data_IF_851325503591
#
_entry.id   IF_851325503591
#
_cell.length_a   1.000
_cell.length_b   1.000
_cell.length_c   1.000
_cell.angle_alpha   90.00
_cell.angle_beta   90.00
_cell.angle_gamma   90.00
#
_symmetry.space_group_name_H-M   'P 1'
#
loop_
_entity.id
_entity.type
_entity.pdbx_description
1 polymer ?
#
# COMPACT_ATOMS: atom_id res chain seq x y z
N UNK A 1 29.94 -46.06 -26.71
CA UNK A 1 30.67 -45.02 -27.31
C UNK A 1 29.84 -43.97 -27.83
N UNK A 2 29.44 -42.82 -27.20
CA UNK A 2 30.24 -41.62 -26.66
C UNK A 2 29.26 -41.41 -26.04
N UNK A 3 29.05 -41.11 -24.52
CA UNK A 3 30.15 -39.98 -23.55
C UNK A 3 28.65 -39.06 -23.05
N UNK A 4 27.87 -39.82 -21.79
CA UNK A 4 26.84 -38.97 -21.01
C UNK A 4 27.64 -38.68 -19.60
N UNK A 5 27.92 -37.16 -19.48
CA UNK A 5 28.39 -36.52 -18.07
C UNK A 5 28.88 -35.14 -18.51
N UNK A 6 28.18 -34.18 -17.10
CA UNK A 6 28.95 -33.18 -16.73
C UNK A 6 28.30 -31.89 -17.38
N UNK A 7 27.46 -30.91 -16.75
CA UNK A 7 27.18 -30.43 -16.40
C UNK A 7 25.90 -29.97 -15.02
N UNK A 8 26.29 -30.32 -13.74
CA UNK A 8 25.35 -29.74 -12.62
C UNK A 8 26.29 -29.00 -11.94
N UNK A 9 25.53 -27.90 -11.62
CA UNK A 9 25.70 -26.67 -10.69
C UNK A 9 25.48 -25.50 -11.12
N UNK A 10 24.28 -24.94 -10.76
CA UNK A 10 23.85 -23.36 -10.78
C UNK A 10 22.61 -23.48 -10.59
N UNK A 11 21.25 -23.70 -9.36
CA UNK A 11 20.35 -23.93 -9.02
C UNK A 11 20.19 -23.58 -7.73
N UNK A 12 20.72 -22.37 -7.02
CA UNK A 12 20.41 -21.92 -6.19
C UNK A 12 20.46 -21.09 -5.70
N UNK A 13 19.51 -19.83 -5.05
CA UNK A 13 19.24 -18.87 -4.78
C UNK A 13 18.56 -18.26 -5.78
N UNK A 14 17.01 -17.77 -5.84
CA UNK A 14 16.04 -17.29 -4.67
C UNK A 14 15.03 -17.35 -4.49
N UNK A 15 15.09 -18.21 -3.32
CA UNK A 15 13.37 -18.70 -2.59
C UNK A 15 13.76 -18.43 -1.05
N UNK A 16 13.59 -17.38 -0.47
CA UNK A 16 14.02 -17.32 0.90
C UNK A 16 13.38 -16.27 1.25
N UNK A 17 11.82 -15.92 1.90
CA UNK A 17 10.88 -15.53 2.60
C UNK A 17 9.64 -15.72 2.35
N UNK A 18 9.52 -17.12 3.22
CA UNK A 18 8.28 -17.45 3.89
C UNK A 18 8.14 -19.15 4.44
N UNK A 19 9.56 -19.56 5.21
CA UNK A 19 9.44 -20.70 6.27
C UNK A 19 9.70 -19.93 7.43
N UNK A 20 9.20 -19.23 8.26
CA UNK A 20 9.26 -19.44 9.82
C UNK A 20 8.18 -19.73 10.44
N UNK A 21 6.93 -19.91 10.62
CA UNK A 21 6.02 -20.39 11.23
C UNK A 21 5.62 -21.73 11.13
N UNK A 22 6.00 -22.66 11.83
CA UNK A 22 6.19 -23.75 11.62
C UNK A 22 6.69 -24.46 13.04
N UNK A 23 6.53 -24.45 14.24
CA UNK A 23 7.01 -25.36 15.44
C UNK A 23 5.69 -25.86 15.95
N UNK A 24 6.32 -27.03 16.79
CA UNK A 24 5.96 -28.06 17.22
C UNK A 24 4.12 -27.78 18.80
N UNK A 25 3.51 -28.44 18.13
CA UNK A 25 2.55 -29.12 19.56
C UNK A 25 3.13 -29.21 20.48
N UNK A 26 3.32 -28.65 22.06
CA UNK A 26 3.99 -29.06 22.79
C UNK A 26 2.59 -29.06 24.32
N UNK A 27 2.00 -30.03 24.36
CA UNK A 27 0.85 -30.18 24.88
C UNK A 27 1.63 -30.13 26.60
N UNK A 28 0.84 -29.40 27.05
CA UNK A 28 1.43 -29.27 28.40
C UNK A 28 1.16 -27.80 29.11
N UNK A 29 0.26 -27.50 30.42
CA UNK A 29 -0.37 -26.42 31.36
C UNK A 29 0.39 -25.79 31.59
N UNK A 30 0.18 -23.81 31.48
CA UNK A 30 0.13 -23.38 32.55
C UNK A 30 -0.75 -22.32 32.73
N UNK A 31 -2.17 -22.38 32.87
CA UNK A 31 -2.79 -21.19 32.45
C UNK A 31 -2.73 -20.06 33.91
N UNK A 32 -1.59 -19.05 33.95
CA UNK A 32 -1.98 -18.00 34.79
C UNK A 32 -0.15 -17.61 34.95
N UNK A 33 0.13 -16.59 33.79
CA UNK A 33 1.39 -15.43 33.72
C UNK A 33 1.82 -14.88 32.72
N UNK A 34 0.73 -14.40 31.96
CA UNK A 34 1.39 -13.54 30.50
C UNK A 34 0.79 -12.11 30.71
N UNK A 35 0.46 -11.26 31.48
CA UNK A 35 0.28 -9.64 31.76
C UNK A 35 1.29 -8.91 32.33
N UNK A 36 2.38 -9.27 32.15
CA UNK A 36 4.14 -8.26 33.07
C UNK A 36 4.95 -7.75 31.75
N UNK A 37 4.89 -8.17 30.09
CA UNK A 37 5.51 -7.52 29.34
C UNK A 37 4.97 -6.48 28.17
N UNK A 38 4.17 -5.53 28.77
CA UNK A 38 3.58 -4.37 27.91
C UNK A 38 4.09 -3.29 29.24
N UNK A 39 4.88 -3.47 30.05
CA UNK A 39 5.81 -2.41 30.97
C UNK A 39 6.92 -1.68 30.35
N UNK A 40 6.94 -1.03 29.70
CA UNK A 40 8.43 0.25 29.39
C UNK A 40 9.32 -0.43 27.96
N UNK A 41 8.19 1.05 26.96
CA UNK A 41 9.79 1.61 25.64
C UNK A 41 9.71 2.20 26.46
N UNK A 42 11.46 1.77 26.14
CA UNK A 42 12.19 2.47 26.75
C UNK A 42 12.27 4.49 25.67
N UNK A 43 12.71 5.44 26.62
CA UNK A 43 12.41 6.70 26.28
C UNK A 43 13.55 6.74 25.14
N UNK A 44 13.43 6.89 23.93
CA UNK A 44 14.91 6.71 22.97
C UNK A 44 14.88 8.56 22.49
N UNK A 45 15.71 9.23 23.34
CA UNK A 45 16.23 10.44 22.70
C UNK A 45 17.04 10.33 21.74
N UNK A 46 16.45 9.72 20.89
CA UNK A 46 16.96 10.06 19.40
C UNK A 46 16.33 10.98 18.54
N UNK A 47 15.90 11.48 19.30
CA UNK A 47 15.53 13.06 18.21
C UNK A 47 16.76 14.36 17.71
N UNK A 48 16.50 14.56 16.34
CA UNK A 48 17.31 15.87 15.39
C UNK A 48 18.12 15.40 14.81
N UNK A 49 19.60 14.67 15.00
CA UNK A 49 20.55 14.68 14.31
C UNK A 49 20.34 14.13 12.62
N UNK A 50 19.56 13.33 12.44
CA UNK A 50 19.64 12.76 10.87
C UNK A 50 18.70 13.35 9.44
N UNK A 51 17.60 14.34 10.22
CA UNK A 51 17.05 14.89 9.57
C UNK A 51 17.25 15.74 8.57
N UNK A 52 18.94 16.74 9.24
CA UNK A 52 19.73 17.72 8.63
C UNK A 52 20.08 17.43 7.33
N UNK A 53 20.92 15.91 6.87
CA UNK A 53 21.43 16.19 5.95
C UNK A 53 20.61 15.67 4.03
N UNK A 54 19.71 14.82 4.67
CA UNK A 54 18.34 15.15 3.62
C UNK A 54 17.53 16.03 3.14
N UNK A 55 17.32 17.19 3.81
CA UNK A 55 16.36 17.82 3.32
C UNK A 55 17.58 19.39 2.52
N UNK A 56 18.68 18.87 2.68
CA UNK A 56 19.72 19.84 1.93
C UNK A 56 19.61 19.82 0.37
N UNK A 57 19.60 18.43 -0.13
CA UNK A 57 19.41 17.97 -1.16
C UNK A 57 18.51 18.13 -1.91
N UNK A 58 17.56 18.19 -1.08
CA UNK A 58 16.26 18.42 -1.84
C UNK A 58 15.84 20.17 -2.00
N UNK A 59 16.81 21.30 -1.75
CA UNK A 59 16.53 22.75 -1.57
C UNK A 59 17.03 22.97 -3.26
N UNK A 60 17.63 22.53 -4.10
CA UNK A 60 17.71 22.53 -5.61
C UNK A 60 16.39 22.03 -6.28
N UNK A 61 15.40 23.18 -6.07
CA UNK A 61 14.51 23.06 -6.98
C UNK A 61 14.97 22.59 -8.56
N UNK A 62 15.08 21.62 -8.92
CA UNK A 62 15.25 21.19 -10.37
C UNK A 62 13.91 21.87 -11.08
N UNK A 63 14.05 21.71 -12.00
CA UNK A 63 13.08 22.58 -13.27
C UNK A 63 12.13 21.07 -13.47
N UNK A 64 12.27 19.96 -13.16
CA UNK A 64 11.48 18.81 -13.19
C UNK A 64 10.95 18.83 -11.49
N UNK A 65 11.38 19.11 -10.90
CA UNK A 65 10.72 19.10 -9.43
C UNK A 65 9.52 20.28 -9.40
N UNK A 66 9.93 21.21 -10.00
CA UNK A 66 8.97 22.44 -10.30
C UNK A 66 7.23 21.90 -11.15
N UNK A 67 7.85 21.42 -12.10
CA UNK A 67 7.20 20.67 -13.14
C UNK A 67 6.03 19.49 -12.36
N UNK A 68 6.66 18.48 -11.74
CA UNK A 68 6.02 17.78 -10.94
C UNK A 68 5.04 17.91 -10.16
N UNK A 69 5.10 19.23 -8.97
CA UNK A 69 4.49 19.81 -7.95
C UNK A 69 3.17 20.50 -8.86
N UNK A 70 3.52 21.71 -10.10
CA UNK A 70 2.74 21.88 -10.71
C UNK A 70 1.87 20.79 -11.00
N UNK A 71 2.13 19.82 -11.60
CA UNK A 71 1.33 18.38 -11.59
C UNK A 71 0.17 18.24 -10.83
N UNK A 72 1.23 17.84 -9.55
CA UNK A 72 0.10 17.41 -8.16
C UNK A 72 -0.74 18.46 -8.07
N UNK A 73 -0.64 19.98 -8.04
CA UNK A 73 -1.42 21.05 -7.42
C UNK A 73 -2.62 21.18 -8.90
N UNK A 74 -2.29 20.77 -10.04
CA UNK A 74 -3.53 21.06 -10.98
C UNK A 74 -4.01 19.67 -10.70
N UNK A 75 -3.64 18.54 -10.16
CA UNK A 75 -4.35 17.35 -9.87
C UNK A 75 -5.55 17.61 -8.81
N UNK A 76 -4.60 17.61 -7.96
CA UNK A 76 -5.73 18.25 -6.56
C UNK A 76 -6.85 19.28 -6.56
N UNK A 77 -6.78 20.09 -7.41
CA UNK A 77 -7.84 20.98 -8.05
C UNK A 77 -8.43 20.28 -8.58
N UNK A 78 -8.09 19.26 -9.66
CA UNK A 78 -9.37 18.88 -10.40
C UNK A 78 -10.18 17.44 -9.46
N UNK A 79 -9.54 17.08 -8.48
CA UNK A 79 -10.10 16.13 -6.99
C UNK A 79 -11.13 16.98 -6.87
N UNK A 80 -10.77 18.23 -6.32
CA UNK A 80 -11.71 19.28 -5.49
C UNK A 80 -12.51 19.32 -6.40
N UNK A 81 -12.93 19.99 -8.12
CA UNK A 81 -13.79 19.72 -9.13
C UNK A 81 -14.43 18.63 -9.41
N UNK A 82 -14.28 17.31 -8.49
CA UNK A 82 -15.05 16.37 -8.93
C UNK A 82 -14.77 15.56 -10.27
N UNK A 83 -13.49 16.39 -11.11
CA UNK A 83 -12.83 16.10 -12.23
C UNK A 83 -11.74 15.01 -12.54
N UNK A 84 -12.16 13.33 -11.86
CA UNK A 84 -11.77 12.14 -11.78
C UNK A 84 -10.38 12.13 -13.21
N UNK A 85 -11.45 12.01 -14.32
CA UNK A 85 -10.54 12.02 -15.33
C UNK A 85 -9.43 12.48 -15.81
N UNK A 86 -9.66 13.90 -15.49
CA UNK A 86 -8.26 15.01 -15.60
C UNK A 86 -7.03 14.80 -14.54
N UNK A 87 -7.53 14.60 -13.17
CA UNK A 87 -7.31 14.36 -12.03
C UNK A 87 -6.02 13.56 -12.33
N UNK A 88 -6.42 12.03 -12.92
CA UNK A 88 -5.92 11.01 -13.01
C UNK A 88 -4.95 11.38 -13.92
N UNK A 89 -5.09 11.85 -15.27
CA UNK A 89 -4.04 12.46 -16.06
C UNK A 89 -2.89 13.55 -15.46
N UNK A 90 -3.24 14.03 -14.97
CA UNK A 90 -2.40 15.11 -13.97
C UNK A 90 -1.35 14.81 -13.30
N UNK A 91 -1.56 13.20 -12.36
CA UNK A 91 -1.06 12.40 -11.46
C UNK A 91 -0.21 11.69 -12.25
N UNK A 92 -0.47 10.96 -13.43
CA UNK A 92 0.21 10.50 -14.55
C UNK A 92 1.48 10.91 -15.34
N UNK A 93 0.73 12.51 -15.32
CA UNK A 93 1.93 13.39 -16.10
C UNK A 93 3.04 13.52 -14.94
N UNK A 94 2.64 13.74 -13.39
CA UNK A 94 4.03 13.58 -12.56
C UNK A 94 4.57 12.89 -12.55
N UNK A 95 4.46 11.25 -12.58
CA UNK A 95 4.97 10.35 -12.30
C UNK A 95 5.68 9.98 -13.90
N UNK A 96 5.41 10.26 -14.94
CA UNK A 96 6.20 10.20 -15.84
C UNK A 96 7.36 11.12 -15.52
N UNK A 97 7.09 12.46 -15.20
CA UNK A 97 7.91 13.46 -15.30
C UNK A 97 9.19 12.90 -14.15
N UNK A 98 9.01 12.48 -13.26
CA UNK A 98 9.94 11.76 -11.77
C UNK A 98 10.61 10.84 -12.82
N UNK A 99 9.87 9.93 -13.20
CA UNK A 99 10.49 8.86 -14.09
C UNK A 99 11.44 8.77 -14.88
N UNK A 100 11.63 10.04 -15.89
CA UNK A 100 12.60 10.82 -16.68
C UNK A 100 13.16 11.57 -16.15
N UNK A 101 13.22 12.36 -14.99
CA UNK A 101 13.97 13.17 -14.40
C UNK A 101 15.23 11.82 -13.47
N UNK A 102 14.77 10.53 -12.93
CA UNK A 102 15.14 9.93 -12.43
C UNK A 102 16.53 8.87 -13.87
N UNK A 103 15.97 8.96 -14.99
CA UNK A 103 16.46 8.49 -15.52
C UNK A 103 17.85 9.49 -16.18
N UNK A 104 17.30 10.70 -16.52
CA UNK A 104 18.36 11.84 -16.61
C UNK A 104 19.23 12.41 -15.77
N UNK A 105 18.86 12.01 -14.57
CA UNK A 105 20.04 11.79 -13.73
C UNK A 105 21.27 11.00 -13.06
N UNK A 106 20.30 9.70 -14.00
CA UNK A 106 21.14 8.44 -14.14
C UNK A 106 21.23 8.04 -12.70
N UNK A 107 20.14 8.00 -12.09
CA UNK A 107 19.54 7.31 -10.53
C UNK A 107 18.97 5.89 -11.07
N UNK A 108 18.41 5.72 -12.31
CA UNK A 108 17.83 4.27 -12.37
C UNK A 108 17.36 4.72 -13.59
N UNK A 109 18.17 3.71 -14.48
CA UNK A 109 18.21 4.02 -16.22
C UNK A 109 16.31 3.11 -16.67
N UNK A 110 16.36 2.37 -15.40
CA UNK A 110 15.41 1.82 -16.02
C UNK A 110 13.72 2.21 -15.75
N UNK A 111 14.06 3.70 -14.61
CA UNK A 111 12.52 3.84 -14.09
C UNK A 111 11.40 4.08 -15.12
N UNK A 112 11.62 4.91 -16.36
CA UNK A 112 10.65 5.24 -17.22
C UNK A 112 10.19 3.90 -17.79
N UNK A 113 10.62 2.68 -18.32
CA UNK A 113 9.98 1.39 -18.14
C UNK A 113 9.22 0.42 -16.97
N UNK A 114 9.68 0.61 -16.15
CA UNK A 114 9.27 0.00 -14.76
C UNK A 114 7.66 1.13 -14.66
N UNK A 115 7.78 2.37 -14.98
CA UNK A 115 5.96 3.32 -15.26
C UNK A 115 5.68 2.67 -16.00
N UNK A 116 5.92 2.32 -17.38
CA UNK A 116 5.53 1.28 -17.86
C UNK A 116 4.78 0.03 -18.23
N UNK A 117 5.73 -0.71 -17.27
CA UNK A 117 5.29 -2.06 -16.81
C UNK A 117 4.29 -2.42 -15.86
N UNK A 118 4.45 -1.32 -14.99
CA UNK A 118 3.20 -0.97 -14.04
C UNK A 118 1.75 -1.16 -14.59
N UNK A 119 1.66 0.30 -15.37
CA UNK A 119 0.50 0.75 -16.28
C UNK A 119 0.08 -0.49 -16.95
N UNK A 120 1.06 -1.43 -17.69
CA UNK A 120 0.75 -2.42 -18.39
C UNK A 120 -0.23 -3.52 -17.61
N UNK A 121 0.51 -3.66 -16.40
CA UNK A 121 0.06 -4.71 -15.30
C UNK A 121 -0.90 -4.12 -14.76
N UNK A 122 -1.41 -3.05 -14.64
CA UNK A 122 -2.65 -2.80 -14.17
C UNK A 122 -3.81 -2.59 -15.04
N UNK A 123 -3.51 -2.86 -16.25
CA UNK A 123 -4.38 -2.60 -17.28
C UNK A 123 -4.52 -4.09 -17.70
N UNK A 124 -3.66 -4.96 -17.48
CA UNK A 124 -3.87 -6.70 -18.17
C UNK A 124 -4.34 -7.39 -16.84
N UNK A 125 -4.38 -6.49 -15.27
CA UNK A 125 -5.10 -7.09 -14.46
C UNK A 125 -6.50 -7.13 -14.43
N UNK A 126 -7.40 -6.39 -15.33
CA UNK A 126 -8.58 -5.82 -15.43
C UNK A 126 -9.16 -7.00 -15.94
N UNK A 127 -8.10 -7.97 -17.17
CA UNK A 127 -9.16 -8.82 -17.98
C UNK A 127 -9.63 -9.75 -16.91
N UNK A 128 -8.63 -10.10 -15.86
CA UNK A 128 -9.26 -10.98 -14.15
C UNK A 128 -10.92 -10.87 -13.55
N UNK A 129 -11.25 -9.87 -13.92
CA UNK A 129 -12.50 -9.19 -13.65
C UNK A 129 -13.70 -9.91 -14.12
N UNK A 130 -14.28 -10.63 -14.17
CA UNK A 130 -15.74 -10.87 -14.92
C UNK A 130 -16.61 -11.08 -13.75
N UNK A 131 -17.31 -10.09 -13.05
CA UNK A 131 -18.63 -10.53 -12.50
C UNK A 131 -19.61 -10.90 -12.63
N UNK A 132 -19.99 -11.03 -13.85
CA UNK A 132 -21.29 -11.61 -14.54
C UNK A 132 -20.64 -12.69 -15.58
N UNK A 133 -19.79 -13.12 -15.71
CA UNK A 133 -19.07 -14.47 -16.35
C UNK A 133 -19.51 -15.87 -15.82
N UNK A 134 -20.48 -16.39 -16.42
CA UNK A 134 -20.96 -17.89 -16.25
C UNK A 134 -19.93 -18.60 -16.51
N UNK A 135 -18.92 -18.06 -17.67
CA UNK A 135 -17.89 -19.17 -17.91
C UNK A 135 -16.41 -18.72 -16.63
N UNK A 136 -15.85 -20.32 -16.13
CA UNK A 136 -14.74 -19.49 -15.58
C UNK A 136 -13.36 -19.52 -16.34
N UNK A 137 -13.50 -18.13 -15.92
CA UNK A 137 -11.82 -17.81 -16.51
C UNK A 137 -10.76 -18.94 -16.17
N UNK A 138 -9.72 -19.48 -17.28
CA UNK A 138 -8.45 -19.60 -16.96
C UNK A 138 -7.54 -18.94 -17.15
N UNK A 139 -6.57 -18.15 -15.94
CA UNK A 139 -5.93 -17.14 -16.02
C UNK A 139 -4.97 -17.31 -16.88
N UNK A 140 -3.99 -18.98 -17.07
CA UNK A 140 -3.08 -18.94 -17.39
C UNK A 140 -3.34 -18.78 -19.23
N UNK A 141 -4.37 -19.29 -19.38
CA UNK A 141 -4.50 -19.13 -21.03
C UNK A 141 -4.74 -17.77 -21.12
N UNK A 142 -5.40 -17.00 -20.75
CA UNK A 142 -5.63 -15.57 -21.04
C UNK A 142 -4.31 -14.71 -20.60
N UNK A 143 -3.47 -15.06 -19.96
CA UNK A 143 -2.30 -14.53 -19.52
C UNK A 143 -0.88 -14.97 -20.73
N UNK A 144 -0.96 -15.80 -21.44
CA UNK A 144 -0.46 -16.19 -23.02
C UNK A 144 -0.13 -14.66 -23.76
N UNK A 145 -1.36 -13.85 -23.84
CA UNK A 145 -1.69 -12.62 -24.53
C UNK A 145 -1.26 -11.33 -23.94
N UNK A 146 -0.79 -11.27 -22.43
CA UNK A 146 -0.52 -10.08 -21.88
C UNK A 146 1.02 -10.16 -22.13
N UNK A 147 1.37 -8.54 -22.29
CA UNK A 147 2.68 -8.38 -22.57
C UNK A 147 3.39 -8.66 -21.00
N UNK A 148 3.03 -8.18 -20.08
CA UNK A 148 3.76 -8.51 -18.57
C UNK A 148 4.54 -10.21 -18.72
N UNK A 149 5.50 -10.04 -17.66
CA UNK A 149 5.88 -11.40 -17.74
C UNK A 149 5.48 -12.16 -16.49
N UNK A 150 4.68 -11.40 -15.35
CA UNK A 150 3.78 -12.26 -14.16
C UNK A 150 3.13 -13.38 -14.27
N UNK A 151 2.67 -13.98 -15.03
CA UNK A 151 2.06 -15.70 -15.79
C UNK A 151 2.88 -16.20 -16.81
N UNK A 152 3.96 -15.71 -16.93
CA UNK A 152 4.79 -16.24 -18.23
C UNK A 152 5.80 -17.58 -17.49
N UNK A 153 5.04 -18.67 -18.24
CA UNK A 153 5.88 -19.71 -18.24
C UNK A 153 5.84 -20.73 -16.44
N UNK A 154 4.75 -19.81 -16.15
CA UNK A 154 4.03 -20.71 -14.24
C UNK A 154 3.13 -21.81 -14.79
N UNK A 155 3.07 -22.90 -14.85
CA UNK A 155 1.94 -23.86 -14.91
C UNK A 155 0.91 -24.78 -13.89
N UNK A 156 0.97 -23.51 -13.02
CA UNK A 156 -0.01 -23.79 -11.85
C UNK A 156 -1.57 -24.42 -12.32
N UNK A 157 -1.74 -25.70 -11.99
CA UNK A 157 -2.94 -26.86 -12.64
C UNK A 157 -4.20 -25.85 -11.56
N UNK A 158 -4.05 -24.96 -10.82
CA UNK A 158 -5.13 -24.04 -9.71
C UNK A 158 -5.13 -22.73 -10.06
N UNK A 159 -4.58 -22.23 -10.73
CA UNK A 159 -4.34 -20.91 -10.84
C UNK A 159 -5.87 -20.50 -10.75
N UNK A 160 -6.15 -19.67 -9.65
CA UNK A 160 -7.91 -18.85 -9.85
C UNK A 160 -7.70 -17.39 -10.37
N UNK A 161 -8.23 -16.84 -10.65
CA UNK A 161 -8.66 -15.41 -11.02
C UNK A 161 -7.92 -14.44 -10.01
N UNK A 162 -8.77 -14.40 -8.76
CA UNK A 162 -8.08 -13.94 -7.41
C UNK A 162 -6.82 -14.00 -7.21
N UNK A 163 -5.79 -15.47 -7.70
CA UNK A 163 -4.70 -15.31 -7.53
C UNK A 163 -3.80 -14.62 -8.73
N UNK A 164 -4.42 -14.42 -9.75
CA UNK A 164 -3.80 -13.57 -11.16
C UNK A 164 -3.51 -12.40 -10.45
N UNK A 165 -4.76 -11.71 -9.75
CA UNK A 165 -5.06 -9.91 -9.61
C UNK A 165 -4.33 -9.90 -9.00
N UNK A 166 -3.78 -10.59 -7.57
CA UNK A 166 -3.17 -10.31 -6.10
C UNK A 166 -1.25 -10.50 -6.83
N UNK A 167 -1.26 -11.25 -8.14
CA UNK A 167 0.35 -11.28 -8.79
C UNK A 167 0.77 -10.40 -9.46
N UNK A 168 -0.56 -10.05 -10.64
CA UNK A 168 -0.33 -8.45 -11.05
C UNK A 168 -0.74 -7.14 -10.32
N UNK A 169 -1.16 -7.18 -8.92
CA UNK A 169 -1.15 -6.16 -8.27
C UNK A 169 0.12 -5.97 -7.87
N UNK A 170 0.48 -6.78 -7.12
CA UNK A 170 2.20 -7.20 -6.61
C UNK A 170 3.09 -6.94 -7.50
N UNK A 171 3.32 -7.21 -8.87
CA UNK A 171 4.28 -6.76 -9.48
C UNK A 171 4.22 -5.43 -10.13
N UNK A 172 2.92 -4.82 -9.70
CA UNK A 172 2.57 -3.02 -10.63
C UNK A 172 3.11 -2.40 -9.76
N UNK A 173 2.68 -2.75 -8.21
CA UNK A 173 3.11 -2.39 -7.06
C UNK A 173 4.70 -2.15 -7.05
N UNK A 174 5.25 -2.89 -7.25
CA UNK A 174 7.10 -3.24 -7.31
C UNK A 174 7.84 -2.56 -8.28
N UNK A 175 6.82 -2.59 -9.30
CA UNK A 175 6.89 -1.89 -10.52
C UNK A 175 7.04 -0.09 -10.24
N UNK A 176 5.60 0.54 -9.76
CA UNK A 176 5.73 1.57 -9.53
C UNK A 176 6.10 2.10 -7.89
N UNK A 177 6.81 1.35 -7.44
CA UNK A 177 8.04 1.65 -6.87
C UNK A 177 9.49 2.14 -7.20
N UNK A 178 9.58 0.78 -7.77
CA UNK A 178 11.56 0.77 -8.75
C UNK A 178 11.02 2.24 -9.54
N UNK A 179 9.70 2.38 -10.15
CA UNK A 179 9.69 3.39 -11.14
C UNK A 179 10.06 5.10 -10.69
N UNK A 180 9.73 4.96 -9.66
CA UNK A 180 9.82 6.10 -8.31
C UNK A 180 10.83 6.48 -7.49
N UNK A 181 11.46 5.33 -7.08
CA UNK A 181 12.17 5.60 -5.66
C UNK A 181 11.63 5.71 -4.50
N UNK A 182 12.36 6.83 -4.16
CA UNK A 182 12.29 7.08 -2.58
C UNK A 182 12.42 9.04 -2.78
N UNK A 183 11.47 9.37 -4.02
CA UNK A 183 10.88 11.01 -4.21
C UNK A 183 9.43 10.88 -3.86
N UNK A 184 9.87 12.02 -2.44
CA UNK A 184 8.29 12.31 -1.72
C UNK A 184 6.96 12.49 -2.47
N UNK A 185 7.56 13.36 -3.45
CA UNK A 185 6.69 14.13 -4.52
C UNK A 185 6.00 13.01 -5.86
N UNK A 186 6.41 11.96 -5.82
CA UNK A 186 5.88 10.96 -6.51
C UNK A 186 5.14 9.81 -5.84
N UNK A 187 5.08 9.80 -4.14
CA UNK A 187 4.44 9.07 -3.48
C UNK A 187 3.24 10.18 -3.35
N UNK A 188 3.22 11.41 -3.34
CA UNK A 188 1.86 12.15 -3.50
C UNK A 188 1.24 12.32 -4.57
N UNK A 189 1.52 11.81 -5.81
CA UNK A 189 1.10 11.70 -6.79
C UNK A 189 0.22 9.97 -6.62
N UNK A 190 1.31 9.08 -6.33
CA UNK A 190 0.31 7.60 -6.19
C UNK A 190 -0.79 7.96 -5.19
N UNK A 191 -0.57 8.51 -4.11
CA UNK A 191 -1.62 9.14 -2.68
C UNK A 191 -2.73 9.56 -3.75
N UNK A 192 -2.71 10.42 -4.51
CA UNK A 192 -3.72 10.74 -5.20
C UNK A 192 -4.27 10.00 -6.14
N UNK A 193 -3.84 9.39 -6.90
CA UNK A 193 -4.26 8.49 -7.96
C UNK A 193 -4.89 7.40 -6.76
N UNK A 194 -4.69 6.99 -5.94
CA UNK A 194 -4.92 5.87 -4.76
C UNK A 194 -6.23 6.50 -4.03
N UNK A 195 -6.63 8.36 -4.02
CA UNK A 195 -7.74 8.38 -3.57
C UNK A 195 -8.83 8.02 -4.67
N UNK A 196 -8.51 8.50 -5.48
CA UNK A 196 -9.41 8.70 -6.57
C UNK A 196 -10.03 7.65 -7.14
N UNK A 197 -9.29 5.90 -6.75
CA UNK A 197 -9.76 4.61 -6.90
C UNK A 197 -10.42 4.55 -5.68
N UNK A 198 -10.30 4.96 -4.84
CA UNK A 198 -10.80 4.49 -3.60
C UNK A 198 -12.64 4.80 -3.63
N UNK A 199 -11.97 6.64 -3.90
CA UNK A 199 -13.70 7.20 -4.26
C UNK A 199 -14.57 6.47 -5.27
N UNK A 200 -14.22 6.25 -6.55
CA UNK A 200 -14.68 5.41 -7.38
C UNK A 200 -14.95 3.62 -6.45
N UNK A 201 -14.32 3.26 -5.46
CA UNK A 201 -14.53 1.97 -5.13
C UNK A 201 -15.70 1.93 -3.91
N UNK A 202 -16.02 3.38 -3.95
CA UNK A 202 -16.89 3.21 -2.58
C UNK A 202 -18.59 3.20 -2.94
N UNK A 203 -18.45 2.91 -4.87
CA UNK A 203 -19.82 2.49 -5.35
C UNK A 203 -20.02 1.30 -5.83
N UNK A 204 -18.86 0.74 -5.37
CA UNK A 204 -18.93 -0.99 -5.89
C UNK A 204 -18.76 -1.68 -4.77
N UNK A 205 -18.68 -3.21 -5.09
CA UNK A 205 -18.64 -4.20 -4.73
C UNK A 205 -17.06 -3.96 -3.54
N UNK A 206 -16.47 -4.70 -2.50
CA UNK A 206 -15.61 -4.47 -2.03
C UNK A 206 -14.30 -5.01 -2.71
N UNK A 207 -14.50 -5.82 -3.50
CA UNK A 207 -13.47 -5.80 -4.31
C UNK A 207 -13.55 -6.18 -5.28
N UNK A 208 -13.81 -4.55 -5.84
CA UNK A 208 -13.96 -4.28 -7.31
C UNK A 208 -12.68 -3.88 -7.68
N UNK A 209 -12.44 -3.78 -9.13
CA UNK A 209 -11.19 -3.23 -9.27
C UNK A 209 -11.03 -2.21 -9.24
N UNK A 210 -12.18 -1.19 -8.93
CA UNK A 210 -10.83 0.12 -8.40
C UNK A 210 -10.65 -0.11 -7.04
N UNK A 211 -11.52 -0.94 -6.47
CA UNK A 211 -10.45 -0.96 -4.86
C UNK A 211 -9.45 -1.94 -4.79
N UNK A 212 -9.41 -2.51 -5.81
CA UNK A 212 -7.60 -3.14 -6.09
C UNK A 212 -6.90 -2.02 -6.66
N UNK A 213 -6.99 -1.13 -7.58
CA UNK A 213 -6.20 -0.02 -7.84
C UNK A 213 -5.96 1.00 -7.07
N UNK A 214 -6.74 1.21 -5.96
CA UNK A 214 -6.35 2.05 -4.85
C UNK A 214 -5.58 1.14 -3.67
N UNK A 215 -5.73 -0.54 -3.59
CA UNK A 215 -4.67 -1.03 -2.85
C UNK A 215 -3.29 -0.90 -3.45
N UNK A 216 -3.06 -0.94 -5.06
CA UNK A 216 -2.20 -1.33 -5.74
C UNK A 216 -1.30 0.43 -5.44
N UNK A 217 -1.98 1.47 -5.57
CA UNK A 217 -1.47 2.87 -5.44
C UNK A 217 -0.89 3.26 -4.00
N UNK A 218 -1.65 2.64 -3.02
CA UNK A 218 -1.24 3.23 -1.52
C UNK A 218 -0.07 2.22 -0.86
N UNK A 219 -0.01 1.11 -1.76
CA UNK A 219 0.92 0.07 -1.13
C UNK A 219 2.43 0.48 -2.21
N UNK A 220 1.90 1.30 -3.28
CA UNK A 220 3.11 1.47 -3.84
C UNK A 220 3.90 2.92 -3.24
N UNK A 221 2.86 3.72 -2.55
CA UNK A 221 3.07 5.14 -1.77
C UNK A 221 3.73 4.45 -0.58
N UNK A 222 3.58 3.51 -0.10
CA UNK A 222 4.24 3.00 1.18
C UNK A 222 5.61 2.27 0.87
N UNK A 223 5.99 2.06 -0.17
CA UNK A 223 7.09 1.75 -0.82
C UNK A 223 8.09 2.79 -0.71
N UNK A 224 7.49 4.00 -1.54
CA UNK A 224 8.15 5.15 -2.46
C UNK A 224 8.39 5.35 -0.80
N UNK A 225 7.61 5.79 0.40
CA UNK A 225 7.60 6.84 1.59
C UNK A 225 6.51 6.02 2.63
N UNK A 226 7.94 5.34 3.39
CA UNK A 226 7.35 4.63 4.42
C UNK A 226 6.90 5.36 5.57
N UNK A 227 6.54 6.36 5.86
CA UNK A 227 5.99 7.17 6.47
C UNK A 227 5.32 8.15 6.03
N UNK A 228 4.40 7.56 5.14
CA UNK A 228 3.13 8.14 4.57
C UNK A 228 2.11 8.44 5.32
N UNK A 229 1.66 8.76 6.11
CA UNK A 229 1.00 8.41 7.43
C UNK A 229 -0.84 8.06 6.52
N UNK A 230 -1.04 9.32 5.36
CA UNK A 230 -2.23 9.47 4.97
C UNK A 230 -2.59 7.93 4.44
N UNK A 231 -1.40 7.36 3.49
CA UNK A 231 -1.31 6.34 2.87
C UNK A 231 -1.36 4.91 3.54
N UNK A 232 -0.58 5.35 4.74
CA UNK A 232 -1.20 3.57 5.59
C UNK A 232 -2.41 3.53 6.37
N UNK A 233 -3.23 4.89 7.03
CA UNK A 233 -4.31 5.06 7.00
C UNK A 233 -5.25 4.63 6.21
N UNK A 234 -5.41 4.65 5.11
CA UNK A 234 -6.44 4.57 3.49
C UNK A 234 -6.15 3.09 3.34
N UNK A 235 -5.09 2.45 3.22
CA UNK A 235 -4.81 1.55 2.56
C UNK A 235 -5.00 0.23 3.75
N UNK A 236 -5.23 0.16 5.30
CA UNK A 236 -5.50 -0.17 6.44
C UNK A 236 -6.97 -0.33 6.38
N UNK A 237 -7.94 1.20 6.44
CA UNK A 237 -9.20 0.83 6.25
C UNK A 237 -9.36 0.11 5.15
N UNK A 238 -9.38 0.56 3.55
CA UNK A 238 -9.36 -0.41 2.49
C UNK A 238 -9.05 -1.74 2.34
N UNK A 239 -8.24 -2.48 3.33
CA UNK A 239 -8.01 -3.44 3.60
C UNK A 239 -9.20 -4.33 4.52
N UNK A 240 -9.32 -3.40 5.79
CA UNK A 240 -10.52 -3.72 6.57
C UNK A 240 -12.04 -4.39 5.83
N UNK A 241 -12.38 -3.03 5.25
CA UNK A 241 -13.20 -3.00 4.27
C UNK A 241 -13.40 -4.42 3.22
N UNK A 242 -12.35 -4.90 2.94
CA UNK A 242 -12.36 -6.15 2.35
C UNK A 242 -12.20 -7.84 3.40
N UNK A 243 -12.38 -7.52 4.26
CA UNK A 243 -12.48 -8.33 5.08
C UNK A 243 -10.58 -9.00 5.12
N UNK A 244 -9.55 -8.13 5.05
CA UNK A 244 -8.01 -8.80 4.66
C UNK A 244 -7.95 -8.28 6.27
N UNK A 245 -8.53 -8.28 7.57
CA UNK A 245 -8.20 -7.66 8.98
C UNK A 245 -6.80 -8.28 9.58
N UNK A 246 -6.02 -9.28 9.26
CA UNK A 246 -4.72 -8.84 9.88
C UNK A 246 -3.65 -7.96 9.03
N UNK A 247 -3.62 -8.20 7.56
CA UNK A 247 -3.48 -7.19 6.93
C UNK A 247 -3.56 -5.76 7.27
N UNK A 248 -4.77 -5.26 7.45
CA UNK A 248 -5.21 -4.36 7.76
C UNK A 248 -4.37 -3.87 9.33
N UNK A 249 -4.59 -4.70 9.70
CA UNK A 249 -4.12 -4.59 11.75
C UNK A 249 -2.29 -4.51 11.38
N UNK A 250 -1.61 -5.16 10.75
CA UNK A 250 -0.13 -4.95 10.53
C UNK A 250 0.07 -3.61 9.63
N UNK A 251 -0.29 -3.31 8.48
CA UNK A 251 -0.33 -1.85 8.08
C UNK A 251 -0.76 -0.73 9.41
N UNK A 252 -1.84 -0.81 9.95
CA UNK A 252 -2.14 0.26 10.84
C UNK A 252 -1.26 0.24 11.89
N UNK A 253 -0.55 -1.01 12.52
CA UNK A 253 0.05 -1.23 13.75
C UNK A 253 1.65 -0.20 12.82
N UNK A 254 2.02 -0.26 11.93
CA UNK A 254 3.42 0.05 10.99
C UNK A 254 2.94 1.52 11.40
N UNK A 255 1.65 2.06 10.73
CA UNK A 255 1.64 3.19 10.46
C UNK A 255 1.34 4.10 11.84
N UNK A 256 1.12 3.44 12.88
CA UNK A 256 1.33 4.53 14.51
C UNK A 256 2.35 4.27 15.10
N UNK A 257 2.82 3.07 14.63
CA UNK A 257 4.85 3.31 15.16
C UNK A 257 5.46 4.20 14.42
N UNK A 258 4.97 4.75 13.25
CA UNK A 258 6.40 5.62 12.21
C UNK A 258 6.06 7.01 12.60
N UNK A 259 4.10 7.35 12.90
CA UNK A 259 3.71 8.74 12.55
C UNK A 259 2.17 8.24 13.07
N UNK A 260 2.14 8.17 14.53
CA UNK A 260 0.94 8.23 15.29
C UNK A 260 0.26 9.41 14.89
N UNK A 261 -1.13 8.75 14.97
CA UNK A 261 -2.36 9.53 14.70
C UNK A 261 -3.41 9.21 15.02
N UNK A 262 -4.32 10.22 15.31
CA UNK A 262 -5.42 10.00 15.94
C UNK A 262 -6.38 9.20 15.00
N UNK A 263 -6.85 9.61 13.95
CA UNK A 263 -7.47 8.71 12.73
C UNK A 263 -6.38 7.18 12.99
N UNK A 264 -5.62 7.01 12.79
CA UNK A 264 -4.74 5.67 12.84
C UNK A 264 -5.18 4.36 14.02
N UNK A 265 -5.26 5.46 14.98
CA UNK A 265 -5.34 4.55 16.24
C UNK A 265 -6.53 4.73 16.99
N UNK A 266 -7.90 5.39 16.20
CA UNK A 266 -9.20 5.15 15.99
C UNK A 266 -9.57 4.27 15.08
N UNK A 267 -8.84 3.80 13.85
CA UNK A 267 -8.94 2.32 13.18
C UNK A 267 -8.39 1.47 13.66
N UNK A 268 -7.37 1.33 14.96
CA UNK A 268 -7.10 -0.01 15.90
C UNK A 268 -8.00 0.11 16.63
N UNK A 269 -8.31 1.08 17.35
CA UNK A 269 -9.51 0.80 18.50
C UNK A 269 -10.40 0.03 17.51
N UNK A 270 -11.25 0.02 16.78
CA UNK A 270 -12.09 -0.63 16.00
C UNK A 270 -11.89 -1.80 15.57
N UNK A 271 -10.38 -2.09 14.75
CA UNK A 271 -10.53 -3.33 14.79
C UNK A 271 -10.16 -4.19 15.62
N UNK A 272 -9.16 -3.59 17.03
CA UNK A 272 -9.48 -4.36 17.97
C UNK A 272 -10.30 -4.59 18.25
N UNK A 273 -11.72 -4.19 18.79
CA UNK A 273 -13.04 -4.24 19.02
C UNK A 273 -13.81 -5.21 18.71
N UNK A 274 -13.21 -5.48 16.98
CA UNK A 274 -14.06 -5.93 16.19
C UNK A 274 -13.62 -7.84 16.64
N UNK A 275 -12.68 -8.19 17.03
CA UNK A 275 -11.47 -8.88 16.57
C UNK A 275 -11.49 -9.41 18.62
N UNK A 276 -12.87 -8.93 18.79
CA UNK A 276 -12.76 -9.05 20.24
C UNK A 276 -11.47 -8.95 21.63
N UNK A 277 -10.62 -8.02 21.12
CA UNK A 277 -9.12 -7.62 21.66
C UNK A 277 -9.59 -6.40 22.61
N UNK A 278 -10.41 -6.34 23.28
CA UNK A 278 -11.19 -5.31 24.10
C UNK A 278 -10.20 -4.41 25.05
N UNK A 279 -8.94 -5.36 25.48
CA UNK A 279 -7.79 -4.46 26.44
C UNK A 279 -7.21 -3.42 25.39
N UNK A 280 -7.01 -4.20 23.92
CA UNK A 280 -6.28 -3.36 23.00
C UNK A 280 -6.81 -2.71 22.16
N UNK A 281 -8.40 -2.48 22.26
CA UNK A 281 -8.93 -1.46 22.01
C UNK A 281 -9.42 -0.30 23.44
N UNK A 282 -9.10 -0.83 24.29
CA UNK A 282 -8.71 0.65 25.57
C UNK A 282 -7.66 1.33 25.36
N UNK A 283 -6.74 0.28 25.21
CA UNK A 283 -5.26 0.84 25.16
C UNK A 283 -4.89 1.65 23.86
N UNK A 284 -5.27 1.39 22.55
CA UNK A 284 -5.80 2.34 21.49
C UNK A 284 -6.53 3.62 21.69
N UNK A 285 -7.78 3.76 22.27
CA UNK A 285 -8.21 4.94 22.60
C UNK A 285 -7.87 5.69 23.77
N UNK A 286 -6.96 4.90 24.91
CA UNK A 286 -6.14 5.52 25.61
C UNK A 286 -4.64 7.12 24.80
N UNK A 287 -4.20 5.88 24.13
CA UNK A 287 -3.36 6.77 22.68
C UNK A 287 -4.30 8.27 21.98
N UNK A 288 -5.11 7.73 21.85
CA UNK A 288 -6.18 9.07 20.97
C UNK A 288 -6.24 10.08 22.03
N UNK A 289 -6.44 9.85 23.15
CA UNK A 289 -7.00 10.85 24.37
C UNK A 289 -5.48 11.03 24.98
N UNK A 290 -4.59 10.57 24.56
CA UNK A 290 -3.10 11.20 24.61
C UNK A 290 -2.81 12.19 23.88
N UNK A 291 -2.72 11.91 22.76
CA UNK A 291 -2.70 12.36 21.13
C UNK A 291 -3.42 13.77 21.58
N UNK A 292 -5.47 13.77 21.72
CA UNK A 292 -5.84 15.26 22.37
C UNK A 292 -5.17 16.06 23.20
N UNK A 293 -4.71 15.38 24.01
CA UNK A 293 -4.01 16.29 24.97
C UNK A 293 -2.78 17.51 24.78
N UNK A 294 -2.16 16.13 24.05
CA UNK A 294 -0.83 16.79 23.24
C UNK A 294 -0.93 17.37 22.34
N UNK A 295 -2.20 17.85 21.46
CA UNK A 295 -2.18 18.43 20.38
C UNK A 295 -3.37 19.48 20.57
N UNK A 296 -2.82 20.97 21.16
CA UNK A 296 -3.92 22.15 21.08
C UNK A 296 -3.51 22.52 19.69
N UNK A 297 -2.57 22.21 18.93
CA UNK A 297 -2.81 22.88 17.60
C UNK A 297 -3.76 21.47 16.57
N UNK A 298 -4.63 22.06 16.09
CA UNK A 298 -5.30 21.78 15.24
C UNK A 298 -4.75 20.44 14.11
N UNK A 299 -4.70 19.31 14.31
CA UNK A 299 -4.75 18.43 13.01
C UNK A 299 -5.91 18.14 12.87
N UNK A 300 -6.70 18.73 11.67
CA UNK A 300 -7.97 18.19 11.12
C UNK A 300 -8.30 16.99 10.65
N UNK A 301 -9.03 16.06 11.43
CA UNK A 301 -9.46 15.29 10.79
C UNK A 301 -9.96 14.77 9.60
N UNK A 302 -10.34 15.68 8.61
CA UNK A 302 -11.06 15.87 7.35
C UNK A 302 -10.85 15.38 6.62
N UNK A 303 -8.80 15.04 6.70
CA UNK A 303 -8.59 14.23 5.17
C UNK A 303 -8.43 12.54 5.25
N UNK A 304 -9.12 11.97 6.60
CA UNK A 304 -8.74 10.72 6.86
C UNK A 304 -10.22 9.91 6.73
N UNK A 305 -9.65 8.34 6.13
CA UNK A 305 -11.22 7.40 6.73
C UNK A 305 -10.75 6.95 7.56
N UNK A 306 -12.33 6.74 8.32
CA UNK A 306 -12.66 6.33 9.12
C UNK A 306 -13.44 5.14 9.40
N UNK A 307 -13.34 3.89 9.77
CA UNK A 307 -14.07 2.63 10.06
C UNK A 307 -15.05 3.09 11.73
N UNK A 308 -16.29 2.51 10.87
CA UNK A 308 -17.47 2.55 11.45
C UNK A 308 -17.33 1.33 13.01
N UNK A 309 -17.24 1.64 14.35
CA UNK A 309 -16.61 0.99 15.07
C UNK A 309 -18.28 -0.34 15.23
N UNK A 310 -19.36 0.41 14.72
CA UNK A 310 -21.10 -0.60 15.06
C UNK A 310 -20.77 -1.97 13.48
N UNK A 311 -20.46 -1.57 12.17
CA UNK A 311 -19.84 -2.09 11.60
C UNK A 311 -18.67 -2.02 10.75
N UNK A 312 -17.76 -3.09 11.24
CA UNK A 312 -16.11 -3.03 10.81
C UNK A 312 -16.30 -3.17 9.53
N UNK A 313 -15.65 -2.69 8.70
CA UNK A 313 -15.98 -2.78 7.30
C UNK A 313 -16.70 -1.98 6.14
N UNK A 314 -17.34 -1.05 6.89
CA UNK A 314 -18.32 0.14 6.50
C UNK A 314 -17.21 1.17 7.08
N UNK A 315 -16.78 2.52 6.21
CA UNK A 315 -16.67 3.73 6.40
C UNK A 315 -17.32 4.20 6.74
N UNK A 316 -17.04 4.91 8.51
CA UNK A 316 -17.87 5.92 8.86
C UNK A 316 -18.05 7.08 7.81
N UNK A 317 -19.08 7.30 6.95
CA UNK A 317 -18.83 8.34 6.10
C UNK A 317 -18.41 9.42 6.50
N UNK A 318 -17.61 10.31 5.43
CA UNK A 318 -17.07 11.55 5.74
C UNK A 318 -18.20 12.41 6.39
N UNK A 319 -18.42 12.61 7.58
CA UNK A 319 -19.45 13.95 8.03
C UNK A 319 -18.22 15.33 7.02
N UNK A 320 -18.22 15.65 5.56
CA UNK A 320 -18.22 16.77 5.31
C UNK A 320 -19.35 16.83 4.70
N UNK A 321 -20.01 18.13 5.35
CA UNK A 321 -20.95 18.61 4.52
C UNK A 321 -21.26 19.19 2.82
#
# INVERSE_FOLDING_TARGET
>A
MYGFRTQLLLFWVVLGVCSAFAGEIATGGDVRRSSQTLRRLPDTGLRVAARRTSDRRSARATAAGLRVRQHLAEGFRQVARRAAPAARDRFHAALREVAMARVKAHVSLTASQSLVNALVAMREMRDFYAPDAQVQLDPNAMAVTHQSPVLKGTQEKFLSARMAIDRYSAYATAELAAACGNEPLAAEALYGLGQLSSRESMTQEADSRAAQLAKVYFSATLRVNSSHELAGNELGVLLARTGAWARALAVLKQSATRVPSRAVWHNLAVLHQYRGERDLATLAQGEIRRLENASDLETSFSNFSLLDARRPGEVARFANP
#
